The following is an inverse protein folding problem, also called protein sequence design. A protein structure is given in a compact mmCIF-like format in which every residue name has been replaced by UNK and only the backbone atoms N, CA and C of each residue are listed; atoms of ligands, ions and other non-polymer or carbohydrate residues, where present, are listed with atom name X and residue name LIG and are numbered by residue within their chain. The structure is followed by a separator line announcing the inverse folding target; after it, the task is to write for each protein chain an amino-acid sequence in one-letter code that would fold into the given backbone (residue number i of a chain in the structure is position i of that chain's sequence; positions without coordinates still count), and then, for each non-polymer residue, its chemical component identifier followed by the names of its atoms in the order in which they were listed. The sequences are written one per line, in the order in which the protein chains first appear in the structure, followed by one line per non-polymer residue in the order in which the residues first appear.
data_IF_267299683225
#
_entry.id   IF_267299683225
#
_cell.length_a   1.000
_cell.length_b   1.000
_cell.length_c   1.000
_cell.angle_alpha   90.00
_cell.angle_beta   90.00
_cell.angle_gamma   90.00
#
_symmetry.space_group_name_H-M   'P 1'
#
loop_
_entity.id
_entity.type
_entity.pdbx_description
1 polymer ?
#
# COMPACT_ATOMS: atom_id res chain seq x y z
N UNK A 1 -0.91 16.50 -13.16
CA UNK A 1 -2.00 15.97 -12.46
C UNK A 1 -1.97 14.61 -13.31
N UNK A 2 -1.82 13.51 -13.87
CA UNK A 2 -2.35 12.29 -14.59
C UNK A 2 -3.81 12.43 -14.27
N UNK A 3 -4.68 13.16 -14.90
CA UNK A 3 -6.39 12.66 -14.56
C UNK A 3 -7.07 11.60 -15.46
N UNK A 4 -7.49 10.80 -14.73
CA UNK A 4 -8.18 9.86 -15.28
C UNK A 4 -9.45 10.68 -15.46
N UNK A 5 -9.65 11.20 -16.11
CA UNK A 5 -10.85 12.03 -16.90
C UNK A 5 -12.04 11.33 -17.27
N UNK A 6 -13.08 10.98 -16.61
CA UNK A 6 -13.89 11.65 -17.18
C UNK A 6 -14.42 12.67 -18.50
N UNK A 7 -15.30 11.69 -19.66
CA UNK A 7 -15.52 12.62 -20.82
C UNK A 7 -15.59 13.82 -20.91
N UNK A 8 -15.69 14.59 -21.84
CA UNK A 8 -15.67 15.98 -22.04
C UNK A 8 -14.93 16.72 -22.88
N UNK A 9 -15.29 17.18 -24.17
CA UNK A 9 -15.06 17.42 -25.36
C UNK A 9 -13.58 18.17 -25.51
N UNK A 10 -13.06 17.36 -26.91
CA UNK A 10 -11.78 17.71 -27.56
C UNK A 10 -10.55 18.72 -27.31
N UNK A 11 -9.65 17.80 -27.26
CA UNK A 11 -8.69 18.08 -28.00
C UNK A 11 -7.02 18.08 -27.79
N UNK A 12 -6.36 17.18 -28.52
CA UNK A 12 -4.91 16.28 -28.55
C UNK A 12 -4.36 15.18 -27.61
N UNK A 13 -3.58 14.86 -27.45
CA UNK A 13 -3.18 12.97 -26.66
C UNK A 13 -2.99 13.22 -26.17
N UNK A 14 -3.30 13.32 -24.41
CA UNK A 14 -3.25 12.94 -23.31
C UNK A 14 -3.51 11.39 -23.09
N UNK A 15 -3.01 11.04 -22.27
CA UNK A 15 -2.76 9.54 -21.92
C UNK A 15 -3.86 9.69 -20.71
N UNK A 16 -5.24 9.28 -21.07
CA UNK A 16 -6.52 9.03 -20.61
C UNK A 16 -6.83 8.27 -19.97
N UNK A 17 -6.98 8.01 -18.71
CA UNK A 17 -6.81 6.40 -18.73
C UNK A 17 -8.60 6.52 -18.20
N UNK A 18 -9.39 5.72 -18.73
CA UNK A 18 -10.89 5.20 -18.15
C UNK A 18 -10.97 4.58 -17.66
N UNK A 19 -11.47 4.25 -16.87
CA UNK A 19 -11.77 3.16 -15.86
C UNK A 19 -13.24 2.02 -16.62
N UNK A 20 -13.26 1.25 -16.85
CA UNK A 20 -14.78 0.51 -17.41
C UNK A 20 -14.47 -0.96 -16.36
N UNK A 21 -15.90 -0.95 -15.57
CA UNK A 21 -16.11 -2.38 -15.05
C UNK A 21 -16.72 -3.13 -16.30
N UNK A 22 -15.95 -4.43 -16.28
CA UNK A 22 -17.09 -5.63 -16.79
C UNK A 22 -16.38 -5.86 -18.04
N UNK A 23 -15.70 -4.71 -18.89
CA UNK A 23 -15.04 -4.75 -20.61
C UNK A 23 -13.47 -3.94 -20.43
N UNK A 24 -12.55 -4.58 -21.59
CA UNK A 24 -11.50 -4.18 -21.70
C UNK A 24 -11.18 -2.88 -21.47
N UNK A 25 -10.09 -2.16 -21.30
CA UNK A 25 -9.76 -0.86 -21.40
C UNK A 25 -8.78 -0.32 -22.29
N UNK A 26 -9.34 0.60 -23.46
CA UNK A 26 -8.64 1.01 -24.80
C UNK A 26 -7.89 2.43 -24.34
N UNK A 27 -6.82 2.58 -24.75
CA UNK A 27 -6.29 3.89 -24.89
C UNK A 27 -5.80 4.44 -26.20
N UNK A 28 -6.12 5.32 -26.99
CA UNK A 28 -6.12 5.58 -28.52
C UNK A 28 -5.70 6.86 -28.45
N UNK A 29 -3.94 6.69 -29.04
CA UNK A 29 -3.25 7.70 -29.44
C UNK A 29 -2.39 6.93 -30.55
N UNK A 30 -1.27 7.99 -31.12
CA UNK A 30 -0.32 7.87 -32.06
C UNK A 30 0.38 6.90 -31.83
N UNK A 31 0.24 5.71 -31.53
CA UNK A 31 0.97 4.98 -30.95
C UNK A 31 0.17 3.83 -30.40
N UNK A 32 -0.18 2.76 -30.40
CA UNK A 32 -1.37 1.48 -29.53
C UNK A 32 -0.42 1.35 -27.70
N UNK A 33 -1.06 1.63 -27.42
CA UNK A 33 -0.51 1.38 -25.92
C UNK A 33 -2.07 1.44 -25.06
N UNK A 34 -1.88 -0.29 -24.32
CA UNK A 34 -2.91 -0.52 -24.20
C UNK A 34 -2.74 -1.00 -22.21
N UNK A 35 -3.67 -0.24 -21.50
CA UNK A 35 -3.67 -0.01 -20.19
C UNK A 35 -4.78 -1.05 -19.40
N UNK A 36 -4.36 -2.25 -18.59
CA UNK A 36 -5.13 -3.39 -18.08
C UNK A 36 -4.83 -2.58 -16.64
N UNK A 37 -5.92 -2.72 -16.02
CA UNK A 37 -5.86 -3.09 -14.21
C UNK A 37 -6.14 -4.40 -14.59
N UNK A 38 -5.13 -5.04 -13.94
CA UNK A 38 -5.29 -6.53 -13.05
C UNK A 38 -5.59 -6.90 -12.16
N UNK A 39 -6.80 -6.95 -11.55
CA UNK A 39 -7.21 -7.55 -9.95
C UNK A 39 -6.80 -9.09 -10.26
N UNK A 40 -7.03 -9.71 -9.71
CA UNK A 40 -7.22 -11.01 -9.02
C UNK A 40 -7.81 -11.56 -10.48
N UNK A 41 -7.44 -11.59 -11.71
CA UNK A 41 -7.01 -12.54 -13.07
C UNK A 41 -6.11 -13.70 -12.73
N UNK A 42 -6.35 -14.69 -13.21
CA UNK A 42 -5.35 -15.36 -13.24
C UNK A 42 -4.39 -15.49 -14.68
N UNK A 43 -3.18 -16.26 -14.41
CA UNK A 43 -2.51 -15.90 -16.11
C UNK A 43 -3.19 -16.12 -17.50
N UNK A 44 -4.03 -17.35 -17.02
CA UNK A 44 -4.52 -16.98 -18.16
C UNK A 44 -5.71 -16.41 -18.61
N UNK A 45 -6.77 -15.82 -18.42
CA UNK A 45 -6.96 -15.00 -18.44
C UNK A 45 -6.49 -13.91 -19.08
N UNK A 46 -5.21 -13.25 -18.65
CA UNK A 46 -4.18 -12.35 -18.62
C UNK A 46 -3.80 -12.62 -20.45
N UNK A 47 -3.40 -14.61 -20.52
CA UNK A 47 -2.86 -14.59 -21.73
C UNK A 47 -3.74 -13.87 -22.97
N UNK A 48 -5.19 -14.40 -22.57
CA UNK A 48 -6.03 -14.51 -23.43
C UNK A 48 -6.42 -12.67 -23.60
N UNK A 49 -6.19 -12.27 -22.56
CA UNK A 49 -6.01 -10.49 -23.09
C UNK A 49 -4.98 -10.29 -23.69
N UNK A 50 -3.86 -10.47 -23.56
CA UNK A 50 -2.50 -10.08 -24.43
C UNK A 50 -2.75 -10.42 -25.74
N UNK A 51 -3.17 -11.95 -26.01
CA UNK A 51 -3.37 -12.70 -27.39
C UNK A 51 -4.28 -11.66 -28.15
N UNK A 52 -5.50 -11.14 -27.45
CA UNK A 52 -6.13 -10.33 -28.18
C UNK A 52 -5.80 -9.03 -29.04
N UNK A 53 -4.53 -8.36 -28.71
CA UNK A 53 -3.75 -7.65 -29.38
C UNK A 53 -3.16 -7.67 -30.85
N UNK A 54 -2.95 -8.70 -31.32
CA UNK A 54 -2.23 -9.35 -32.37
C UNK A 54 -1.58 -8.20 -33.48
N UNK A 55 -2.02 -6.80 -33.22
CA UNK A 55 -1.40 -5.95 -34.13
C UNK A 55 -0.54 -5.14 -33.41
N UNK A 56 0.04 -6.11 -32.88
CA UNK A 56 1.45 -5.14 -32.11
C UNK A 56 0.85 -4.03 -31.09
N UNK A 57 1.80 -3.23 -30.36
CA UNK A 57 1.52 -2.26 -29.34
C UNK A 57 2.28 -2.22 -27.67
N UNK A 58 2.37 -1.44 -27.06
CA UNK A 58 2.83 -1.55 -25.68
C UNK A 58 1.07 -1.82 -25.08
N UNK A 59 1.17 -3.39 -23.67
CA UNK A 59 0.87 -3.49 -23.16
C UNK A 59 1.19 -3.27 -21.53
N UNK A 60 0.21 -2.51 -20.72
CA UNK A 60 0.65 -1.52 -19.66
C UNK A 60 -0.44 -3.03 -18.46
N UNK A 61 0.37 -3.54 -17.74
CA UNK A 61 -0.43 -4.08 -16.88
C UNK A 61 -0.27 -3.69 -15.30
N UNK A 62 -1.31 -2.79 -15.36
CA UNK A 62 -1.79 -2.52 -13.44
C UNK A 62 -1.68 -3.70 -12.45
N UNK A 63 -0.80 -4.23 -11.94
CA UNK A 63 -0.65 -5.27 -10.43
C UNK A 63 -0.18 -3.82 -9.52
N UNK A 64 -0.11 -3.04 -9.62
CA UNK A 64 0.84 -1.94 -8.49
C UNK A 64 -0.62 -2.05 -7.06
N UNK A 65 -1.42 -2.37 -6.87
CA UNK A 65 -2.16 -2.88 -5.39
C UNK A 65 -2.05 -4.12 -4.83
N UNK A 66 -1.34 -5.22 -5.70
CA UNK A 66 -1.62 -6.86 -5.33
C UNK A 66 -0.05 -7.09 -4.62
N UNK A 67 -0.68 -8.24 -3.90
CA UNK A 67 0.59 -8.98 -3.32
C UNK A 67 0.14 -10.43 -4.03
N UNK A 68 1.60 -10.36 -5.05
CA UNK A 68 1.64 -11.58 -5.89
C UNK A 68 2.83 -12.28 -5.37
N UNK A 69 3.05 -13.37 -5.11
CA UNK A 69 4.12 -14.09 -5.03
C UNK A 69 5.06 -14.12 -6.46
N UNK A 70 6.00 -14.15 -6.72
CA UNK A 70 6.96 -14.33 -7.66
C UNK A 70 6.82 -15.51 -8.33
N UNK A 71 6.27 -15.87 -8.97
CA UNK A 71 6.29 -17.33 -9.99
C UNK A 71 6.94 -16.98 -10.94
N UNK A 72 8.35 -17.53 -11.40
CA UNK A 72 8.69 -17.85 -12.64
C UNK A 72 7.65 -17.96 -13.94
N UNK A 73 6.88 -18.90 -13.76
CA UNK A 73 6.09 -19.46 -14.27
C UNK A 73 5.22 -18.43 -15.16
N UNK A 74 4.59 -17.55 -14.03
CA UNK A 74 3.81 -16.08 -14.54
C UNK A 74 4.29 -15.13 -15.16
N UNK A 75 5.39 -14.84 -15.75
CA UNK A 75 6.31 -13.78 -15.84
C UNK A 75 7.24 -14.82 -17.18
N UNK A 76 7.05 -16.31 -17.16
CA UNK A 76 7.43 -16.68 -18.25
C UNK A 76 6.31 -16.68 -19.61
N UNK A 77 4.98 -17.22 -19.23
CA UNK A 77 3.72 -17.51 -19.62
C UNK A 77 3.16 -15.87 -20.24
N UNK A 78 3.76 -14.78 -19.46
CA UNK A 78 2.93 -13.64 -20.12
C UNK A 78 3.95 -12.97 -20.99
N UNK A 79 5.37 -13.68 -21.52
CA UNK A 79 6.07 -13.20 -22.71
C UNK A 79 6.27 -14.44 -23.53
N UNK A 80 5.73 -15.72 -23.75
CA UNK A 80 5.13 -17.11 -24.41
C UNK A 80 3.31 -16.41 -25.26
N UNK A 81 2.88 -16.08 -24.19
CA UNK A 81 1.39 -15.53 -24.54
C UNK A 81 1.94 -13.84 -25.71
N UNK A 82 2.83 -13.23 -25.66
CA UNK A 82 2.83 -12.08 -26.55
C UNK A 82 3.04 -12.28 -27.72
N UNK A 83 1.70 -11.80 -28.60
CA UNK A 83 2.51 -11.82 -30.10
C UNK A 83 3.58 -10.63 -30.36
N UNK A 84 4.09 -10.92 -31.88
CA UNK A 84 5.08 -10.52 -32.60
C UNK A 84 4.56 -9.30 -32.53
N UNK A 85 6.09 -8.59 -31.88
CA UNK A 85 5.93 -6.66 -31.94
C UNK A 85 4.90 -6.30 -31.36
N UNK A 86 4.78 -7.06 -30.06
CA UNK A 86 4.12 -6.68 -28.49
C UNK A 86 4.70 -6.77 -27.77
N UNK A 87 4.61 -5.28 -26.56
CA UNK A 87 5.90 -5.43 -25.37
C UNK A 87 4.71 -4.62 -24.69
N UNK A 88 4.96 -5.85 -23.23
CA UNK A 88 4.79 -5.66 -22.14
C UNK A 88 5.19 -4.51 -20.77
N UNK A 89 4.52 -3.84 -20.41
CA UNK A 89 4.99 -2.86 -18.97
C UNK A 89 4.17 -3.38 -17.76
N UNK A 90 4.67 -4.17 -17.10
CA UNK A 90 4.50 -4.30 -15.52
C UNK A 90 4.54 -3.34 -14.62
N UNK A 91 3.54 -2.75 -14.20
CA UNK A 91 2.86 -1.88 -13.32
C UNK A 91 3.42 -2.65 -12.22
N UNK A 92 4.18 -2.91 -10.55
CA UNK A 92 4.21 -3.80 -9.38
C UNK A 92 4.58 -3.01 -8.22
N UNK A 93 4.19 -3.22 -7.10
CA UNK A 93 4.70 -2.35 -5.98
C UNK A 93 5.25 -3.89 -5.37
N UNK A 94 5.52 -4.72 -5.36
CA UNK A 94 6.25 -5.83 -4.92
C UNK A 94 7.94 -5.55 -5.65
N UNK A 95 8.78 -5.15 -5.23
CA UNK A 95 10.13 -4.98 -5.69
C UNK A 95 10.94 -6.09 -6.22
N UNK A 96 10.49 -7.76 -4.75
CA UNK A 96 10.70 -8.94 -5.74
C UNK A 96 10.16 -9.03 -7.05
N UNK A 97 9.05 -9.13 -7.52
CA UNK A 97 8.52 -8.86 -8.48
C UNK A 97 9.38 -7.96 -9.68
N UNK A 98 9.47 -7.07 -9.55
CA UNK A 98 9.84 -6.03 -10.57
C UNK A 98 11.49 -6.52 -10.82
N UNK A 99 12.51 -6.93 -9.85
CA UNK A 99 13.47 -7.57 -9.88
C UNK A 99 13.46 -8.77 -10.70
N UNK A 100 12.46 -9.67 -10.61
CA UNK A 100 12.70 -10.77 -11.19
C UNK A 100 12.22 -10.74 -12.56
N UNK A 101 11.00 -9.91 -13.41
CA UNK A 101 10.59 -9.61 -14.46
C UNK A 101 12.01 -8.83 -15.22
N UNK A 102 12.71 -8.20 -14.51
CA UNK A 102 13.95 -7.56 -15.18
C UNK A 102 15.01 -7.91 -15.42
N UNK A 103 15.09 -9.24 -14.45
CA UNK A 103 16.47 -10.14 -14.27
C UNK A 103 16.11 -11.64 -15.67
N UNK A 104 14.91 -11.50 -16.63
CA UNK A 104 15.08 -11.74 -17.47
C UNK A 104 15.46 -11.41 -18.62
N UNK A 105 15.76 -9.88 -19.09
CA UNK A 105 16.57 -9.72 -19.91
C UNK A 105 15.14 -9.66 -21.52
N UNK A 106 14.40 -9.50 -21.41
CA UNK A 106 13.66 -9.68 -22.86
C UNK A 106 13.35 -8.14 -23.00
N UNK A 107 13.78 -7.81 -23.70
CA UNK A 107 13.22 -6.17 -24.17
C UNK A 107 11.73 -5.82 -24.47
N UNK A 108 10.81 -7.32 -24.53
CA UNK A 108 9.66 -6.94 -24.82
C UNK A 108 8.97 -6.52 -23.27
N UNK A 109 9.63 -6.77 -22.41
CA UNK A 109 9.31 -6.93 -21.03
C UNK A 109 9.77 -5.91 -20.44
N UNK A 110 9.11 -4.89 -19.59
CA UNK A 110 9.63 -3.85 -18.64
C UNK A 110 8.79 -4.32 -17.47
N UNK A 111 9.59 -4.10 -15.86
CA UNK A 111 8.51 -3.83 -14.99
C UNK A 111 8.84 -2.23 -14.37
N UNK A 112 7.86 -1.75 -13.79
CA UNK A 112 8.15 -0.64 -12.78
C UNK A 112 7.23 -0.44 -11.77
N UNK A 113 8.33 -0.11 -10.68
CA UNK A 113 7.63 0.08 -9.42
C UNK A 113 6.79 1.35 -9.20
N UNK A 114 5.49 0.60 -9.08
CA UNK A 114 4.48 2.24 -8.50
C UNK A 114 4.24 2.49 -7.29
N UNK A 115 4.24 3.37 -6.71
CA UNK A 115 3.99 3.85 -5.22
C UNK A 115 2.87 4.12 -5.76
N UNK A 116 1.51 3.25 -5.76
CA UNK A 116 0.01 2.97 -5.63
C UNK A 116 -0.77 3.84 -4.29
N UNK A 117 0.36 3.38 -3.55
CA UNK A 117 -0.45 3.80 -2.00
C UNK A 117 -0.18 5.15 -1.63
N UNK A 118 1.18 5.84 -2.19
CA UNK A 118 1.79 7.27 -2.12
C UNK A 118 0.66 7.88 -2.90
N UNK A 119 0.44 7.55 -3.83
CA UNK A 119 -0.54 8.17 -4.94
C UNK A 119 -2.05 8.42 -4.32
N UNK A 120 -2.50 7.48 -4.01
CA UNK A 120 -4.23 7.27 -3.51
C UNK A 120 -4.05 8.13 -2.17
N UNK A 121 -3.03 7.79 -1.01
CA UNK A 121 -2.64 9.21 0.12
C UNK A 121 -2.69 10.42 -0.30
N UNK A 122 -1.76 10.97 -1.01
CA UNK A 122 -1.29 12.36 -1.66
C UNK A 122 -2.36 12.68 -2.18
N UNK A 123 -3.66 12.09 -2.57
CA UNK A 123 -5.18 12.38 -3.00
C UNK A 123 -5.88 13.34 -2.16
N UNK A 124 -5.51 12.02 -0.94
CA UNK A 124 -6.35 12.50 0.66
C UNK A 124 -5.98 14.06 0.87
N UNK A 125 -4.22 13.87 1.23
CA UNK A 125 -3.77 14.77 1.14
C UNK A 125 -4.08 16.21 1.35
N UNK A 126 -4.22 16.21 0.01
CA UNK A 126 -4.22 17.58 -0.44
C UNK A 126 -5.33 18.09 -0.23
N UNK A 127 -6.32 17.57 0.46
CA UNK A 127 -7.42 17.67 1.14
C UNK A 127 -7.10 18.54 2.19
N UNK A 128 -6.22 18.07 3.16
CA UNK A 128 -6.05 18.82 4.67
C UNK A 128 -4.66 19.56 4.62
N UNK A 129 -5.15 20.54 5.12
CA UNK A 129 -3.73 21.85 5.33
C UNK A 129 -2.73 21.20 6.06
N UNK A 130 -1.51 20.87 5.58
CA UNK A 130 -0.58 20.40 7.28
C UNK A 130 -0.22 20.67 8.02
N UNK A 131 -0.61 22.65 8.46
CA UNK A 131 -0.23 22.97 9.71
C UNK A 131 -1.95 22.92 10.82
N UNK A 132 -3.09 22.63 9.65
CA UNK A 132 -4.07 21.85 10.73
C UNK A 132 -4.03 20.31 11.29
N UNK A 133 -3.25 19.72 10.60
CA UNK A 133 -3.02 18.40 10.95
C UNK A 133 -1.66 18.15 12.18
N UNK A 134 -0.81 19.23 12.14
CA UNK A 134 0.42 19.46 13.36
C UNK A 134 -0.29 20.24 14.20
N UNK A 135 -1.56 20.49 13.89
CA UNK A 135 -2.00 21.81 14.89
C UNK A 135 -2.95 20.72 16.39
N UNK A 136 -3.17 19.62 15.76
CA UNK A 136 -4.15 18.94 16.02
C UNK A 136 -3.31 17.80 17.18
N UNK A 137 -2.04 17.35 16.66
CA UNK A 137 -1.02 16.13 16.69
C UNK A 137 -0.05 16.85 17.95
N UNK A 138 -0.35 18.13 18.62
CA UNK A 138 0.68 18.79 19.48
C UNK A 138 0.51 18.03 20.67
N UNK A 139 2.30 17.88 21.24
CA UNK A 139 1.95 16.71 22.43
C UNK A 139 1.46 17.26 23.89
N UNK A 140 0.84 18.50 23.99
CA UNK A 140 0.26 19.07 24.39
C UNK A 140 -0.78 18.81 25.41
N UNK A 141 -2.01 17.83 25.11
CA UNK A 141 -2.99 16.99 25.48
C UNK A 141 -2.62 15.50 26.12
N UNK A 142 -3.10 15.47 27.11
CA UNK A 142 -2.83 14.00 27.48
C UNK A 142 -4.17 13.57 26.53
N UNK A 143 -3.74 12.40 26.17
CA UNK A 143 -4.18 12.06 25.89
C UNK A 143 -5.53 10.99 25.94
N UNK A 144 -6.41 10.55 25.90
CA UNK A 144 -7.68 9.45 26.79
C UNK A 144 -7.23 8.18 26.23
N UNK A 145 -6.38 7.86 24.94
CA UNK A 145 -6.19 6.75 24.44
C UNK A 145 -4.74 6.42 24.09
N UNK A 146 -4.14 5.84 24.08
CA UNK A 146 -2.40 5.40 24.32
C UNK A 146 -1.81 5.28 22.80
N UNK A 147 -3.11 4.32 21.80
CA UNK A 147 -2.25 4.28 20.74
C UNK A 147 -3.57 3.83 19.76
N UNK A 148 -3.46 3.70 18.62
CA UNK A 148 -4.35 3.42 17.44
C UNK A 148 -4.05 1.87 16.57
N UNK A 149 -4.78 1.17 16.56
CA UNK A 149 -4.91 -0.16 15.88
C UNK A 149 -5.86 -0.83 15.14
N UNK A 150 -5.52 -0.79 14.14
CA UNK A 150 -6.58 -0.79 12.08
C UNK A 150 -6.52 -2.24 11.99
N UNK A 151 -7.06 -3.26 12.70
CA UNK A 151 -7.30 -4.58 12.49
C UNK A 151 -8.81 -5.45 11.74
N UNK A 152 -9.60 -4.05 11.31
CA UNK A 152 -11.07 -4.02 10.77
C UNK A 152 -11.42 -5.51 10.26
N UNK A 153 -10.58 -6.25 8.97
CA UNK A 153 -11.13 -7.20 8.63
C UNK A 153 -10.04 -8.35 9.11
N UNK A 154 -10.67 -9.17 9.75
CA UNK A 154 -10.42 -10.40 10.30
C UNK A 154 -9.10 -10.74 9.16
N UNK A 155 -7.67 -11.42 9.47
CA UNK A 155 -6.97 -11.72 8.42
C UNK A 155 -6.12 -12.26 10.09
N UNK A 156 -5.24 -13.57 9.19
CA UNK A 156 -4.43 -14.37 10.05
C UNK A 156 -3.13 -13.51 11.31
N UNK A 157 -2.46 -12.91 10.67
CA UNK A 157 -1.57 -12.07 11.64
C UNK A 157 -2.70 -10.39 12.25
N UNK A 158 -3.71 -10.81 12.05
CA UNK A 158 -4.94 -9.79 12.73
C UNK A 158 -5.29 -10.24 13.65
N UNK A 159 -5.15 -11.49 13.73
CA UNK A 159 -6.25 -12.66 14.59
C UNK A 159 -5.32 -12.59 15.94
N UNK A 160 -3.99 -12.75 15.67
CA UNK A 160 -3.56 -13.30 16.41
C UNK A 160 -2.81 -11.72 17.35
N UNK A 161 -2.70 -10.43 16.72
CA UNK A 161 -2.67 -9.14 17.24
C UNK A 161 -3.93 -9.07 17.88
N UNK A 162 -5.01 -9.16 17.66
CA UNK A 162 -6.36 -8.87 18.16
C UNK A 162 -5.98 -9.45 19.79
N UNK A 163 -5.85 -10.89 19.73
CA UNK A 163 -5.78 -11.66 20.97
C UNK A 163 -4.38 -11.65 21.47
N UNK A 164 -3.25 -11.12 21.61
CA UNK A 164 -2.52 -10.78 22.24
C UNK A 164 -2.63 -9.12 22.80
N UNK A 165 -3.15 -8.14 22.11
CA UNK A 165 -4.12 -7.37 22.85
C UNK A 165 -4.87 -7.12 23.95
N UNK A 166 -5.85 -8.21 23.43
CA UNK A 166 -6.69 -8.93 24.61
C UNK A 166 -6.58 -9.64 26.36
N UNK A 167 -4.90 -10.32 25.90
CA UNK A 167 -4.74 -10.87 26.70
C UNK A 167 -3.94 -10.07 27.89
N UNK A 168 -3.33 -9.21 26.81
CA UNK A 168 -2.37 -8.34 28.04
C UNK A 168 -3.33 -6.77 28.25
N UNK A 169 -4.79 -6.60 28.01
CA UNK A 169 -5.33 -6.04 28.77
C UNK A 169 -5.17 -4.44 27.98
N UNK A 170 -4.91 -4.43 26.79
CA UNK A 170 -4.82 -3.50 25.72
C UNK A 170 -5.69 -2.90 25.17
N UNK A 171 -6.42 -3.52 24.61
CA UNK A 171 -7.46 -3.08 23.72
C UNK A 171 -8.11 -1.85 24.20
N UNK A 172 -8.88 -1.88 25.79
CA UNK A 172 -9.33 -0.22 26.59
C UNK A 172 -8.75 0.44 25.90
N UNK A 173 -7.12 0.62 26.51
CA UNK A 173 -6.07 1.51 26.27
C UNK A 173 -5.81 2.52 24.69
N UNK A 174 -6.51 1.75 23.86
CA UNK A 174 -6.14 2.12 22.35
C UNK A 174 -7.69 2.06 21.53
N UNK A 175 -7.52 2.96 20.36
CA UNK A 175 -8.39 2.97 19.26
C UNK A 175 -8.38 1.76 18.58
N UNK A 176 -9.00 0.51 18.56
CA UNK A 176 -9.07 -0.93 18.22
C UNK A 176 -9.52 -1.06 17.41
N UNK A 177 -9.67 -1.50 16.08
CA UNK A 177 -10.83 -1.91 15.29
C UNK A 177 -10.70 -3.31 14.80
N UNK A 178 -12.05 -3.63 15.20
CA UNK A 178 -11.92 -5.42 14.49
C UNK A 178 -13.34 -5.73 14.36
N UNK A 179 -13.88 -5.50 13.40
CA UNK A 179 -15.00 -6.02 13.01
C UNK A 179 -15.88 -7.40 12.57
N UNK A 180 -14.42 -7.86 12.31
CA UNK A 180 -14.77 -9.65 12.23
C UNK A 180 -15.51 -9.56 10.57
N UNK A 181 -15.80 -10.31 10.13
CA UNK A 181 -16.29 -10.79 8.86
C UNK A 181 -17.51 -11.58 9.46
N UNK A 182 -18.71 -11.31 9.45
CA UNK A 182 -19.64 -12.11 9.74
C UNK A 182 -20.46 -12.93 8.51
N UNK A 183 -19.98 -12.94 7.55
CA UNK A 183 -20.03 -13.81 6.30
C UNK A 183 -19.02 -15.02 6.58
N UNK A 184 -17.50 -14.46 6.95
CA UNK A 184 -16.53 -15.39 6.98
C UNK A 184 -16.79 -16.58 8.73
N UNK A 185 -17.46 -15.89 9.36
CA UNK A 185 -18.12 -16.80 10.72
C UNK A 185 -19.29 -17.44 9.75
N UNK A 186 -20.16 -17.52 9.28
CA UNK A 186 -21.03 -18.28 8.74
C UNK A 186 -20.76 -18.97 7.59
N UNK A 187 -19.42 -18.97 7.10
CA UNK A 187 -19.39 -20.15 6.23
C UNK A 187 -17.62 -20.50 6.63
N UNK A 188 -17.98 -20.78 7.57
CA UNK A 188 -16.26 -22.04 8.04
C UNK A 188 -15.21 -21.34 7.87
N UNK A 189 -15.01 -20.21 6.94
CA UNK A 189 -13.98 -19.38 6.38
C UNK A 189 -12.82 -19.24 8.12
N UNK A 190 -13.76 -18.94 9.06
CA UNK A 190 -13.28 -18.37 10.13
C UNK A 190 -12.23 -19.29 10.60
N UNK A 191 -12.91 -20.62 10.72
CA UNK A 191 -11.75 -21.69 11.69
C UNK A 191 -10.87 -22.10 10.35
N UNK A 192 -10.52 -22.01 9.05
CA UNK A 192 -9.41 -22.08 8.19
C UNK A 192 -8.97 -21.55 8.53
N UNK A 193 -9.26 -19.83 8.82
CA UNK A 193 -8.03 -18.83 9.42
C UNK A 193 -7.50 -18.65 10.65
N UNK A 194 -8.59 -19.08 11.81
CA UNK A 194 -7.61 -19.42 12.60
C UNK A 194 -6.62 -20.66 13.01
N UNK A 195 -7.23 -22.22 12.20
CA UNK A 195 -5.63 -22.91 11.83
C UNK A 195 -4.80 -22.21 11.04
N UNK A 196 -5.10 -21.47 10.14
CA UNK A 196 -3.77 -21.23 9.32
C UNK A 196 -2.68 -19.87 10.63
N UNK A 197 -3.75 -19.21 11.14
CA UNK A 197 -3.04 -18.55 12.45
C UNK A 197 -2.26 -19.31 13.52
N UNK A 198 -2.77 -20.34 13.85
CA UNK A 198 -1.64 -21.58 14.57
C UNK A 198 -0.58 -21.89 13.77
N UNK A 199 -0.89 -22.05 12.57
CA UNK A 199 0.33 -22.67 11.91
C UNK A 199 1.05 -21.63 11.21
N UNK A 200 0.64 -20.42 11.11
CA UNK A 200 1.93 -19.18 10.63
C UNK A 200 2.10 -18.33 11.97
N UNK A 201 1.65 -18.77 13.09
CA UNK A 201 2.18 -17.88 14.19
C UNK A 201 2.22 -18.70 15.37
N UNK A 202 2.82 -19.76 15.60
CA UNK A 202 2.77 -20.77 16.50
C UNK A 202 3.02 -20.80 18.11
N UNK A 203 3.89 -19.59 18.21
CA UNK A 203 3.95 -18.69 19.58
C UNK A 203 2.99 -17.91 20.25
N UNK A 204 1.80 -17.62 19.44
CA UNK A 204 0.92 -17.24 19.46
C UNK A 204 -0.66 -17.88 19.84
N UNK A 205 -0.26 -19.34 20.17
CA UNK A 205 -1.18 -20.52 20.32
C UNK A 205 -2.49 -19.81 21.55
N UNK A 206 -1.67 -19.10 23.01
CA UNK A 206 -2.67 -19.11 23.86
C UNK A 206 -3.18 -17.81 23.40
N UNK A 207 -2.31 -16.90 22.64
CA UNK A 207 -3.01 -15.38 22.04
C UNK A 207 -4.57 -15.72 21.40
N UNK A 208 -4.46 -16.75 20.22
CA UNK A 208 -5.05 -17.11 19.15
C UNK A 208 -6.49 -17.58 19.61
N UNK A 209 -6.18 -18.44 21.08
CA UNK A 209 -7.20 -18.81 21.40
C UNK A 209 -8.06 -18.27 22.73
N UNK A 210 -7.51 -16.83 22.91
CA UNK A 210 -8.06 -15.57 23.97
C UNK A 210 -8.73 -14.69 22.99
N UNK A 211 -8.36 -14.90 21.08
CA UNK A 211 -9.31 -13.89 20.47
C UNK A 211 -10.42 -14.81 20.18
N UNK A 212 -10.93 -16.26 20.38
CA UNK A 212 -11.23 -16.82 19.65
C UNK A 212 -12.63 -16.75 20.95
N UNK A 213 -12.54 -16.56 22.46
CA UNK A 213 -13.47 -16.10 23.71
C UNK A 213 -13.73 -14.85 23.14
N UNK A 214 -13.18 -13.74 22.65
CA UNK A 214 -13.91 -12.51 22.82
C UNK A 214 -15.41 -12.51 21.98
N UNK A 215 -15.98 -11.70 22.31
CA UNK A 215 -17.14 -11.38 21.61
C UNK A 215 -16.32 -10.34 20.17
N UNK A 216 -16.80 -10.97 18.99
CA UNK A 216 -16.27 -10.47 17.55
C UNK A 216 -17.45 -9.64 17.02
N UNK A 217 -18.00 -8.46 17.21
CA UNK A 217 -17.16 -7.09 16.81
C UNK A 217 -16.55 -6.40 17.84
N UNK A 218 -15.45 -6.00 17.86
CA UNK A 218 -14.86 -4.96 18.88
C UNK A 218 -14.62 -3.17 18.08
N UNK A 219 -15.80 -2.81 18.34
CA UNK A 219 -15.08 -1.54 17.63
C UNK A 219 -14.92 -0.38 18.76
N UNK A 220 -13.82 0.47 19.62
CA UNK A 220 -13.83 1.21 20.07
C UNK A 220 -13.65 2.66 19.74
N UNK A 221 -13.97 3.14 18.42
CA UNK A 221 -14.48 4.22 17.89
C UNK A 221 -15.59 4.53 17.91
N UNK A 222 -15.98 5.95 18.22
CA UNK A 222 -17.40 5.94 18.41
C UNK A 222 -17.89 6.17 17.12
N UNK A 223 -18.80 5.66 16.72
CA UNK A 223 -19.34 5.08 15.50
C UNK A 223 -19.93 6.59 14.60
N UNK A 224 -19.02 6.93 14.16
CA UNK A 224 -18.25 8.04 12.61
C UNK A 224 -19.26 7.66 11.64
N UNK A 225 -20.29 7.85 11.06
CA UNK A 225 -20.75 7.20 10.19
C UNK A 225 -20.07 6.91 8.88
N UNK A 226 -21.00 6.14 8.49
CA UNK A 226 -20.38 4.34 7.55
C UNK A 226 -19.26 4.98 6.48
N UNK A 227 -19.52 6.32 6.04
CA UNK A 227 -19.13 6.38 4.41
C UNK A 227 -17.25 6.60 4.86
N UNK A 228 -16.66 5.56 3.72
CA UNK A 228 -15.20 5.68 3.95
C UNK A 228 -14.11 5.58 4.55
N UNK A 229 -14.66 3.85 5.12
CA UNK A 229 -13.23 3.56 6.08
C UNK A 229 -12.21 3.13 5.59
N UNK A 230 -12.07 3.05 4.31
CA UNK A 230 -10.99 2.72 3.27
C UNK A 230 -10.13 3.84 3.01
N UNK A 231 -10.78 5.14 2.75
CA UNK A 231 -10.53 5.94 1.94
C UNK A 231 -10.03 7.59 3.07
N UNK A 232 -11.07 7.17 3.95
CA UNK A 232 -10.81 7.98 5.14
C UNK A 232 -10.87 7.51 6.67
N UNK A 233 -10.17 6.69 7.03
CA UNK A 233 -9.58 6.83 8.27
C UNK A 233 -10.22 8.39 8.48
N UNK A 234 -11.20 8.85 8.98
CA UNK A 234 -11.46 9.47 9.84
C UNK A 234 -9.71 10.00 10.88
N UNK A 235 -9.72 11.52 10.62
CA UNK A 235 -8.54 11.97 11.28
C UNK A 235 -8.64 11.73 12.83
N UNK A 236 -9.76 11.67 13.32
CA UNK A 236 -10.54 11.49 15.09
C UNK A 236 -9.66 9.87 15.12
N UNK A 237 -9.27 8.87 14.78
CA UNK A 237 -8.55 7.73 14.77
C UNK A 237 -7.43 7.68 15.03
N UNK A 238 -6.70 8.96 15.05
CA UNK A 238 -5.48 9.58 14.62
C UNK A 238 -4.84 10.28 15.78
N UNK A 239 -6.07 10.75 17.18
CA UNK A 239 -5.30 11.13 18.10
C UNK A 239 -5.07 10.85 19.33
N UNK A 240 -4.32 9.84 18.71
CA UNK A 240 -3.57 9.21 19.94
C UNK A 240 -1.99 9.61 19.13
N UNK A 241 -0.82 9.03 20.24
CA UNK A 241 0.33 9.47 19.68
C UNK A 241 0.72 8.31 19.20
N UNK A 242 0.54 6.87 19.41
CA UNK A 242 1.29 5.20 18.66
C UNK A 242 0.75 4.93 17.63
N UNK A 243 0.87 4.88 16.42
CA UNK A 243 0.15 3.15 16.17
C UNK A 243 0.68 1.97 16.12
N UNK A 244 -0.16 0.85 16.42
CA UNK A 244 0.28 -0.95 15.72
C UNK A 244 -0.15 -1.01 14.47
N UNK A 245 0.68 -0.65 13.59
CA UNK A 245 0.63 -1.23 12.36
C UNK A 245 0.39 -2.81 12.13
N UNK A 246 -0.87 -3.28 11.40
CA UNK A 246 -0.50 -4.95 11.11
C UNK A 246 -0.84 -5.06 9.79
N UNK A 247 -0.10 -5.25 8.53
CA UNK A 247 0.03 -6.07 7.60
C UNK A 247 -0.75 -6.87 7.17
N UNK A 248 -1.44 -6.73 6.03
CA UNK A 248 -2.50 -7.83 5.72
C UNK A 248 -1.41 -8.88 5.37
N UNK A 249 -0.45 -8.34 4.80
CA UNK A 249 0.75 -9.32 3.80
C UNK A 249 1.67 -9.88 4.45
N UNK A 250 2.03 -9.21 5.91
CA UNK A 250 3.15 -9.89 6.78
C UNK A 250 3.40 -11.75 6.66
N UNK A 251 2.55 -12.07 5.97
CA UNK A 251 3.31 -13.65 5.73
C UNK A 251 3.24 -14.02 4.65
N UNK A 252 3.81 -13.05 3.72
CA UNK A 252 4.00 -13.51 2.40
C UNK A 252 5.25 -13.62 1.83
N UNK A 253 5.91 -12.72 2.74
CA UNK A 253 7.59 -12.81 2.84
C UNK A 253 8.23 -11.88 1.31
N UNK A 254 7.56 -11.00 0.89
CA UNK A 254 8.05 -10.15 -0.30
C UNK A 254 8.15 -8.47 0.33
N UNK A 255 9.27 -7.98 -0.31
CA UNK A 255 9.52 -6.45 0.20
C UNK A 255 8.29 -5.20 -0.48
N UNK A 256 7.69 -5.21 0.47
CA UNK A 256 6.33 -4.30 0.05
C UNK A 256 5.40 -3.79 1.62
N UNK A 257 5.37 -2.49 1.13
CA UNK A 257 4.96 -1.40 2.23
C UNK A 257 3.31 -1.71 1.57
N UNK A 258 1.77 -1.48 2.52
CA UNK A 258 0.87 -1.07 2.13
C UNK A 258 0.57 0.32 2.55
N UNK A 259 -0.89 0.77 2.05
CA UNK A 259 -1.05 2.17 2.64
C UNK A 259 -1.42 2.28 3.83
N UNK A 260 -1.50 1.38 4.78
CA UNK A 260 -1.29 1.52 6.25
C UNK A 260 -0.27 1.91 6.92
N UNK A 261 1.08 1.62 6.62
CA UNK A 261 2.57 1.77 6.89
C UNK A 261 2.60 3.99 6.33
N UNK A 262 1.88 4.20 5.28
CA UNK A 262 2.15 5.40 4.85
C UNK A 262 1.08 6.24 5.83
N UNK A 263 -0.04 6.13 6.25
CA UNK A 263 -1.07 6.65 6.59
C UNK A 263 -0.83 7.11 8.14
N UNK A 264 0.09 6.03 9.05
CA UNK A 264 0.34 6.82 10.18
C UNK A 264 1.78 7.51 10.06
N UNK A 265 2.56 7.54 8.99
CA UNK A 265 3.83 8.76 8.94
C UNK A 265 3.22 9.90 8.56
N UNK A 266 2.15 9.95 7.60
CA UNK A 266 1.41 11.21 6.94
C UNK A 266 0.95 11.17 8.38
N UNK A 267 0.29 10.63 9.27
CA UNK A 267 -0.69 11.04 10.69
C UNK A 267 0.18 12.17 11.58
N UNK A 268 1.48 12.14 10.98
CA UNK A 268 3.04 12.12 12.51
C UNK A 268 2.71 11.41 13.79
N UNK A 269 2.12 10.10 13.62
CA UNK A 269 2.62 8.87 14.82
C UNK A 269 4.14 8.42 14.66
N UNK A 270 4.49 7.61 15.65
CA UNK A 270 5.61 6.91 15.78
C UNK A 270 4.77 5.65 15.79
N UNK A 271 5.00 4.67 15.01
CA UNK A 271 4.47 3.17 14.49
C UNK A 271 5.71 2.35 14.98
N UNK A 272 5.24 0.94 15.47
CA UNK A 272 5.49 -0.39 15.47
C UNK A 272 4.83 -0.82 14.10
N UNK A 273 5.56 -1.38 13.39
CA UNK A 273 5.07 -2.21 11.90
C UNK A 273 5.55 -3.51 11.58
N UNK A 274 3.97 -4.03 12.47
CA UNK A 274 4.32 -5.61 11.79
C UNK A 274 3.92 -5.66 9.87
N UNK A 275 4.97 -5.49 9.51
CA UNK A 275 4.89 -6.01 8.06
C UNK A 275 5.90 -7.10 7.75
N UNK A 276 5.77 -6.96 6.02
CA UNK A 276 6.83 -7.71 5.79
C UNK A 276 8.33 -7.46 6.06
N UNK A 277 9.68 -8.89 5.94
CA UNK A 277 10.15 -7.87 5.89
C UNK A 277 11.18 -6.97 4.96
N UNK A 278 12.53 -5.91 5.65
CA UNK A 278 12.48 -4.80 4.31
C UNK A 278 11.22 -3.55 4.77
N UNK A 279 10.01 -3.75 4.89
CA UNK A 279 8.94 -2.64 4.87
C UNK A 279 9.73 -1.37 5.80
N UNK A 280 10.91 -1.36 6.60
CA UNK A 280 11.92 0.05 7.25
C UNK A 280 12.49 0.33 6.32
N UNK A 281 13.17 -0.55 5.76
CA UNK A 281 14.05 -0.38 4.82
C UNK A 281 13.46 1.08 3.49
N UNK A 282 12.12 -0.10 2.88
CA UNK A 282 11.31 0.59 1.54
C UNK A 282 10.91 1.93 2.33
N UNK A 283 10.28 2.39 3.45
CA UNK A 283 10.13 3.12 3.86
C UNK A 283 10.89 4.32 3.79
N UNK A 284 12.13 4.12 4.51
CA UNK A 284 13.52 4.97 4.39
C UNK A 284 14.14 5.35 3.28
N UNK A 285 13.57 4.82 2.03
CA UNK A 285 14.02 4.83 0.75
C UNK A 285 13.35 5.78 -0.03
N UNK A 286 11.93 5.99 0.78
CA UNK A 286 10.99 7.22 0.88
C UNK A 286 11.37 8.65 1.23
N UNK A 287 12.37 8.45 2.42
CA UNK A 287 12.53 9.47 3.26
C UNK A 287 11.86 9.49 4.21
N UNK A 288 10.85 8.41 4.73
CA UNK A 288 10.42 8.38 6.02
C UNK A 288 11.36 7.65 7.36
N UNK A 289 11.23 8.31 8.58
CA UNK A 289 11.58 7.51 9.26
C UNK A 289 10.54 6.88 10.47
N UNK A 290 11.39 6.03 11.54
CA UNK A 290 10.37 5.35 12.33
C UNK A 290 11.26 5.76 13.84
N UNK A 291 10.15 7.05 14.21
CA UNK A 291 10.88 7.78 15.76
C UNK A 291 10.70 6.63 17.30
N UNK A 292 11.36 6.19 17.46
CA UNK A 292 11.32 6.21 18.82
C UNK A 292 11.02 4.25 19.37
N UNK A 293 10.89 3.65 18.20
CA UNK A 293 10.91 2.24 18.17
C UNK A 293 12.03 1.20 17.87
N UNK A 294 12.34 0.50 17.99
CA UNK A 294 13.79 -0.05 17.64
C UNK A 294 13.23 -1.03 16.29
N UNK A 295 13.76 -0.76 15.09
CA UNK A 295 13.68 -1.67 14.04
C UNK A 295 14.44 -3.12 13.69
N UNK A 296 14.88 -3.52 14.79
CA UNK A 296 15.66 -5.09 14.43
C UNK A 296 14.81 -6.21 13.60
N UNK A 297 13.88 -5.71 14.15
CA UNK A 297 12.35 -7.12 13.87
C UNK A 297 12.61 -6.96 12.37
N UNK A 298 12.41 -5.60 11.74
CA UNK A 298 11.83 -5.82 10.40
C UNK A 298 12.83 -6.52 9.38
N UNK A 299 14.33 -6.84 9.79
CA UNK A 299 15.03 -7.74 9.31
C UNK A 299 14.97 -9.50 8.93
N UNK A 300 14.19 -9.80 10.24
CA UNK A 300 13.63 -10.68 10.32
C UNK A 300 12.98 -12.09 9.26
N UNK A 301 12.98 -12.92 8.68
CA UNK A 301 12.62 -13.34 7.32
C UNK A 301 11.17 -14.49 8.10
N UNK A 302 11.38 -15.13 9.50
CA UNK A 302 10.57 -15.99 9.93
C UNK A 302 9.23 -14.94 10.59
N UNK A 303 8.27 -14.82 9.76
CA UNK A 303 7.01 -13.88 10.20
C UNK A 303 6.96 -14.21 11.56
N UNK A 304 6.60 -15.50 12.42
CA UNK A 304 6.37 -15.62 13.75
C UNK A 304 7.34 -14.93 14.65
N UNK A 305 8.59 -14.87 14.59
CA UNK A 305 9.89 -14.35 15.75
C UNK A 305 9.63 -12.98 14.80
N UNK A 306 9.42 -12.17 13.72
CA UNK A 306 9.23 -10.99 13.79
C UNK A 306 7.50 -10.67 14.35
N UNK A 307 7.23 -10.81 14.09
CA UNK A 307 5.86 -10.42 14.70
C UNK A 307 5.88 -10.48 16.40
N UNK A 308 6.23 -11.32 16.93
CA UNK A 308 7.00 -11.47 18.23
C UNK A 308 7.59 -10.09 18.76
N UNK A 309 8.95 -9.92 18.17
CA UNK A 309 9.78 -9.07 18.28
C UNK A 309 9.24 -7.32 18.17
N UNK A 310 8.26 -7.31 16.57
CA UNK A 310 7.30 -6.05 17.09
C UNK A 310 6.10 -5.96 17.95
N UNK A 311 5.81 -7.02 18.53
CA UNK A 311 4.73 -6.82 19.99
C UNK A 311 5.76 -6.83 21.13
N UNK A 312 6.76 -6.88 21.59
CA UNK A 312 7.95 -6.65 22.57
C UNK A 312 8.36 -5.05 21.89
N UNK A 313 8.03 -5.02 21.28
CA UNK A 313 8.89 -3.11 21.37
C UNK A 313 7.31 -2.24 21.54
N UNK A 314 5.94 -2.80 21.07
CA UNK A 314 4.93 -2.40 21.51
C UNK A 314 4.80 -2.14 23.42
N UNK A 315 5.01 -3.77 23.41
CA UNK A 315 4.91 -3.83 25.16
C UNK A 315 5.67 -3.00 26.00
N UNK A 316 7.03 -2.53 25.36
CA UNK A 316 7.73 -1.95 25.88
C UNK A 316 7.29 -0.22 26.60
N UNK A 317 6.48 0.20 25.55
CA UNK A 317 5.73 1.55 24.57
C UNK A 317 4.51 1.54 25.87
N UNK A 318 3.81 0.23 25.92
CA UNK A 318 2.48 0.42 26.90
C UNK A 318 2.82 0.32 28.46
N UNK A 319 3.81 -0.50 28.59
CA UNK A 319 4.97 -0.15 30.27
C UNK A 319 5.14 0.88 30.87
N UNK A 320 5.81 1.85 29.85
CA UNK A 320 6.09 3.44 30.25
C UNK A 320 5.52 3.36 31.27
N UNK A 321 5.48 4.60 31.97
CA UNK A 321 4.86 5.60 32.98
C UNK A 321 4.60 6.64 32.02
N UNK A 322 3.27 7.37 32.70
CA UNK A 322 2.95 8.37 32.12
C UNK A 322 4.21 9.27 31.79
N UNK A 323 4.93 10.09 32.89
CA UNK A 323 6.49 10.56 32.43
C UNK A 323 6.78 10.60 31.20
N UNK A 324 7.15 8.71 31.17
CA UNK A 324 8.25 8.43 30.10
C UNK A 324 7.87 8.04 28.76
N UNK A 325 6.38 8.14 28.74
CA UNK A 325 5.51 8.24 27.53
C UNK A 325 5.65 9.27 27.02
N UNK A 326 5.31 10.95 27.90
CA UNK A 326 5.45 11.87 27.71
C UNK A 326 6.62 12.33 26.71
N UNK A 327 8.22 11.92 27.52
CA UNK A 327 9.07 12.27 27.16
C UNK A 327 9.49 11.67 25.91
N UNK A 328 8.73 10.29 25.24
CA UNK A 328 9.10 9.29 24.46
C UNK A 328 8.43 10.64 23.52
N UNK A 329 7.15 10.86 23.73
CA UNK A 329 6.29 11.55 22.58
C UNK A 329 6.64 12.99 22.37
N UNK A 330 7.23 13.66 23.06
CA UNK A 330 8.31 15.13 23.12
C UNK A 330 9.50 14.79 21.97
N UNK A 331 10.18 13.57 22.86
CA UNK A 331 11.94 13.56 21.88
C UNK A 331 11.47 13.10 20.38
N UNK A 332 10.44 12.64 20.44
CA UNK A 332 10.20 12.45 18.83
C UNK A 332 9.68 12.73 17.61
N UNK A 333 8.73 14.07 18.60
CA UNK A 333 7.93 15.11 17.44
C UNK A 333 8.34 15.53 16.32
N UNK A 334 9.92 16.06 16.19
CA UNK A 334 10.62 16.55 15.19
C UNK A 334 10.35 15.59 14.15
N UNK A 335 10.74 14.31 14.20
CA UNK A 335 10.97 13.48 13.41
C UNK A 335 9.55 12.98 12.68
N UNK A 336 8.70 13.05 13.29
CA UNK A 336 7.15 12.79 12.73
C UNK A 336 6.72 14.00 12.35
N UNK A 337 6.95 15.11 12.55
CA UNK A 337 6.80 16.55 11.73
C UNK A 337 7.34 16.65 10.13
N UNK A 338 8.86 16.16 10.36
CA UNK A 338 9.15 15.62 8.95
C UNK A 338 8.90 14.52 8.29
N UNK A 339 8.48 13.37 8.87
CA UNK A 339 7.95 12.49 7.72
C UNK A 339 6.60 13.50 7.10
N UNK A 340 5.66 14.00 7.63
CA UNK A 340 4.61 15.07 7.39
C UNK A 340 5.12 15.92 6.28
N UNK A 341 6.06 16.33 6.32
CA UNK A 341 6.67 17.08 5.59
C UNK A 341 7.36 16.44 4.36
N UNK A 342 7.64 15.30 4.56
CA UNK A 342 8.17 14.42 3.46
C UNK A 342 7.52 14.15 2.81
N UNK A 343 6.18 13.71 3.22
CA UNK A 343 5.26 12.84 2.76
C UNK A 343 4.34 14.14 1.25
N UNK A 344 4.17 15.44 1.81
CA UNK A 344 3.64 16.66 0.90
C UNK A 344 4.38 17.00 0.35
N UNK A 345 5.46 17.41 0.55
CA UNK A 345 6.63 17.22 -0.63
C UNK A 345 7.30 16.66 -1.18
N UNK A 346 7.57 15.22 -0.83
CA UNK A 346 8.68 14.51 -2.19
C UNK A 346 7.32 13.09 -2.48
N UNK A 347 5.94 13.50 -1.94
CA UNK A 347 5.21 12.06 -2.79
C UNK A 347 5.06 12.60 -4.08
N UNK A 348 5.02 13.75 -4.99
CA UNK A 348 4.78 14.51 -5.94
C UNK A 348 5.64 14.18 -6.87
N UNK A 349 7.30 13.99 -6.13
CA UNK A 349 8.20 13.61 -7.12
C UNK A 349 8.59 12.33 -7.25
N UNK A 350 8.23 11.70 -5.50
CA UNK A 350 8.24 9.90 -6.17
C UNK A 350 7.39 9.55 -7.30
N UNK A 351 5.97 9.92 -7.23
CA UNK A 351 4.91 9.55 -8.16
C UNK A 351 5.70 9.82 -9.73
N UNK A 352 5.97 11.34 -9.56
CA UNK A 352 6.76 11.95 -10.98
C UNK A 352 7.87 10.70 -11.46
N UNK A 353 8.64 10.24 -10.88
CA UNK A 353 9.60 9.10 -11.21
C UNK A 353 8.92 7.83 -11.67
N UNK A 354 8.33 7.60 -11.09
CA UNK A 354 7.57 6.51 -11.67
C UNK A 354 7.06 6.39 -12.75
N UNK A 355 6.44 7.59 -13.43
CA UNK A 355 5.67 7.99 -14.19
C UNK A 355 6.38 8.60 -15.40
N UNK A 356 7.94 9.03 -15.00
CA UNK A 356 9.02 9.23 -16.20
C UNK A 356 8.97 8.21 -16.79
N UNK A 357 9.16 7.00 -16.09
CA UNK A 357 10.06 5.89 -16.07
C UNK A 357 8.67 4.49 -16.81
N UNK A 358 7.82 5.37 -16.88
CA UNK A 358 6.15 4.34 -17.71
C UNK A 358 6.50 4.95 -18.77
N UNK A 359 6.87 6.68 -19.12
CA UNK A 359 6.65 7.38 -20.32
C UNK A 359 7.54 6.97 -20.88
N UNK A 360 8.90 7.02 -20.54
CA UNK A 360 10.34 6.45 -20.98
C UNK A 360 9.77 4.88 -21.86
N UNK A 361 9.34 3.83 -21.26
CA UNK A 361 9.22 2.48 -21.34
C UNK A 361 8.23 2.55 -22.43
N UNK A 362 6.95 3.29 -22.33
CA UNK A 362 6.26 3.23 -23.72
C UNK A 362 6.77 3.85 -24.86
N UNK A 363 7.72 4.52 -24.75
CA UNK A 363 8.50 5.63 -25.96
C UNK A 363 8.86 4.71 -26.36
N UNK A 364 9.96 3.98 -25.60
CA UNK A 364 10.67 3.23 -26.44
C UNK A 364 9.80 2.40 -27.21
N UNK A 365 8.91 1.89 -27.07
CA UNK A 365 8.18 0.85 -28.02
C UNK A 365 7.76 1.60 -29.54
N UNK A 366 7.35 2.93 -29.57
CA UNK A 366 7.17 3.73 -30.41
C UNK A 366 8.44 3.81 -31.66
N UNK A 367 9.39 3.40 -31.08
CA UNK A 367 11.11 3.34 -31.97
C UNK A 367 11.01 1.81 -32.89
N UNK A 368 10.39 1.33 -32.18
CA UNK A 368 10.15 0.10 -32.99
C UNK A 368 8.91 -0.22 -34.42
N UNK A 369 8.82 0.83 -34.25
CA UNK A 369 8.14 0.78 -35.77
C UNK A 369 8.47 2.69 -36.51
N UNK A 370 8.65 2.39 -37.94
CA UNK A 370 9.75 3.18 -38.64
C UNK A 370 8.94 4.56 -38.33
N UNK A 371 9.62 6.15 -38.38
CA UNK A 371 8.65 7.18 -38.09
C UNK A 371 8.63 8.04 -39.70
N UNK A 372 7.66 8.09 -39.99
CA UNK A 372 7.43 9.19 -41.11
C UNK A 372 7.06 10.71 -40.39
N UNK A 373 6.84 10.29 -39.27
CA UNK A 373 6.83 12.21 -38.52
C UNK A 373 7.73 12.12 -37.55
N UNK A 374 8.43 13.59 -37.33
CA UNK A 374 9.01 13.84 -36.08
C UNK A 374 7.88 14.13 -34.83
N UNK A 375 8.22 13.60 -33.67
CA UNK A 375 7.54 14.07 -32.33
C UNK A 375 8.45 14.79 -31.66
N UNK A 376 7.38 15.38 -30.78
CA UNK A 376 8.06 16.87 -29.93
C UNK A 376 8.31 16.68 -28.51
N UNK A 377 8.93 17.33 -28.48
CA UNK A 377 10.07 15.99 -26.76
C UNK A 377 9.18 16.02 -25.40
N UNK A 378 9.97 15.04 -24.63
CA UNK A 378 8.82 14.47 -23.81
C UNK A 378 8.36 15.50 -22.66
N UNK A 379 8.95 16.66 -22.18
CA UNK A 379 8.11 17.58 -21.18
C UNK A 379 7.51 18.48 -21.33
N UNK A 380 6.87 18.06 -22.76
CA UNK A 380 5.61 19.10 -22.97
C UNK A 380 4.14 17.89 -22.21
N UNK A 381 4.83 16.93 -21.85
CA UNK A 381 3.20 15.92 -21.55
C UNK A 381 3.16 15.85 -20.36
N UNK A 382 3.94 16.35 -19.31
CA UNK A 382 3.45 17.00 -17.76
C UNK A 382 2.91 18.18 -17.03
N UNK A 383 2.49 18.91 -18.01
CA UNK A 383 2.00 19.94 -17.58
C UNK A 383 0.67 20.16 -16.58
N UNK A 384 0.70 20.48 -15.24
CA UNK A 384 -0.18 20.74 -14.27
C UNK A 384 -0.93 21.70 -14.98
N UNK A 385 -2.40 21.49 -15.40
CA UNK A 385 -3.62 22.01 -16.40
C UNK A 385 -3.98 23.55 -14.67
N UNK A 386 -3.65 24.69 -15.39
CA UNK A 386 -3.86 25.50 -14.25
C UNK A 386 -5.35 25.54 -14.31
N UNK A 387 -5.97 25.78 -13.34
CA UNK A 387 -7.39 25.56 -12.87
C UNK A 387 -7.87 27.05 -13.70
N UNK A 388 -8.75 26.92 -14.39
CA UNK A 388 -9.86 27.92 -14.98
C UNK A 388 -10.09 28.07 -14.03
N UNK A 389 -10.50 29.94 -14.08
CA UNK A 389 -11.17 29.96 -12.69
C UNK A 389 -12.42 30.48 -12.93
#
# INVERSE_FOLDING_TARGET
MINIQQAGDAESPVLRIIQAGDGAPFVEGPGRVFIYHIGIKTNGEIAKLVRAHDKGGTIVLDRSTEAFAVMPQTTTDLLEALPKGCRIVVLCQNHDYVRAVRALGDERLTAIFMHSFVRTLYNTQRRTRLDDLIARRRPDASPGKLFTCLLNRPRTPKIVVFGWLKANGYLEAGNVSFRGDPAARDGGRLDEMIAMARFQFPSFAAEIDTALSAEWPYVNFEELEKESFIYSVAIPAYDTPVSLVVETEMAQNFERYTEKSLKVLMAGHRAVIAGNAGVVGLLEDLGFTLPGFGTTYDSITDQDVRLRMALAEFDRYMKMTEAERRDFVEGTWEVCLENMRVFTERASAVMARSFRELAAACERSRWSSPPEAAVPEPSAWLRASRSAA
#
